data_IF_377327937749
#
_entry.id   IF_377327937749
#
_cell.length_a   1.000
_cell.length_b   1.000
_cell.length_c   1.000
_cell.angle_alpha   90.00
_cell.angle_beta   90.00
_cell.angle_gamma   90.00
#
_symmetry.space_group_name_H-M   'P 1'
#
loop_
_entity.id
_entity.type
_entity.pdbx_description
1 polymer ?
#
# COMPACT_ATOMS: atom_id res chain seq x y z
N UNK A 1 -11.95 5.25 -0.14
CA UNK A 1 -11.05 4.79 0.23
C UNK A 1 -11.05 3.29 0.24
N UNK A 2 -9.89 2.38 -0.69
CA UNK A 2 -10.24 1.47 -0.73
C UNK A 2 -10.57 0.11 0.79
N UNK A 3 -11.70 -0.53 0.92
CA UNK A 3 -11.97 -1.31 2.12
C UNK A 3 -11.70 -3.07 1.63
N UNK A 4 -11.55 -3.85 2.50
CA UNK A 4 -11.01 -5.17 2.40
C UNK A 4 -12.01 -5.86 1.52
N UNK A 5 -13.56 -5.65 0.64
CA UNK A 5 -14.20 -6.28 0.30
C UNK A 5 -14.00 -5.58 -1.03
N UNK A 6 -13.67 -4.75 -1.50
CA UNK A 6 -13.27 -4.58 -2.89
C UNK A 6 -11.82 -4.70 -2.99
N UNK A 7 -10.84 -4.89 -2.03
CA UNK A 7 -9.72 -5.82 -2.41
C UNK A 7 -10.24 -7.34 -2.41
N UNK A 8 -10.73 -8.05 -2.41
CA UNK A 8 -11.37 -9.20 -2.79
C UNK A 8 -11.83 -9.36 -4.00
N UNK A 9 -12.20 -8.38 -4.41
CA UNK A 9 -12.56 -8.05 -6.29
C UNK A 9 -11.84 -8.97 -7.01
N UNK A 10 -12.04 -9.09 -8.23
CA UNK A 10 -11.35 -9.47 -9.47
C UNK A 10 -10.80 -8.48 -9.86
N UNK A 11 -9.39 -8.70 -10.45
CA UNK A 11 -8.04 -7.46 -10.68
C UNK A 11 -9.09 -6.64 -11.88
N UNK A 12 -9.68 -6.75 -12.86
CA UNK A 12 -10.55 -6.50 -13.98
C UNK A 12 -11.54 -5.34 -13.60
N UNK A 13 -12.18 -5.81 -12.42
CA UNK A 13 -13.25 -4.96 -11.56
C UNK A 13 -12.63 -3.77 -10.73
N UNK A 14 -11.63 -4.23 -10.07
CA UNK A 14 -10.53 -3.42 -9.16
C UNK A 14 -9.76 -2.57 -9.99
N UNK A 15 -9.44 -2.36 -11.43
CA UNK A 15 -8.84 -1.76 -12.50
C UNK A 15 -9.62 -0.52 -12.82
N UNK A 16 -10.81 -0.59 -12.15
CA UNK A 16 -11.78 0.47 -13.04
C UNK A 16 -11.51 1.49 -12.37
N UNK A 17 -11.80 2.64 -13.03
CA UNK A 17 -12.01 3.86 -12.81
C UNK A 17 -12.31 4.68 -11.42
N UNK A 18 -13.68 3.89 -11.18
CA UNK A 18 -14.49 3.80 -9.95
C UNK A 18 -13.55 3.83 -8.25
N UNK A 19 -12.82 2.14 -8.38
CA UNK A 19 -12.11 2.22 -7.62
C UNK A 19 -10.74 3.02 -7.62
N UNK A 20 -9.82 3.52 -8.28
CA UNK A 20 -9.07 4.16 -8.93
C UNK A 20 -9.28 5.28 -7.98
N UNK A 21 -10.33 6.16 -8.24
CA UNK A 21 -10.99 7.72 -8.31
C UNK A 21 -11.52 7.72 -6.88
N UNK A 22 -11.68 6.74 -6.08
CA UNK A 22 -11.98 6.82 -4.78
C UNK A 22 -10.74 5.98 -3.57
N UNK A 23 -9.17 5.52 -4.21
CA UNK A 23 -8.46 5.52 -3.34
C UNK A 23 -7.55 7.04 -2.89
N UNK A 24 -6.88 6.51 -1.88
CA UNK A 24 -5.94 7.68 -1.23
C UNK A 24 -4.77 7.89 -2.09
N UNK A 25 -4.66 7.12 -2.93
CA UNK A 25 -3.77 6.75 -4.22
C UNK A 25 -3.49 7.20 -5.66
N UNK A 26 -4.63 7.84 -5.81
CA UNK A 26 -5.18 8.49 -6.72
C UNK A 26 -4.30 8.70 -7.82
N UNK A 27 -3.56 9.75 -7.27
CA UNK A 27 -2.97 11.07 -8.07
C UNK A 27 -1.53 9.95 -8.56
N UNK A 28 -1.17 9.15 -7.84
CA UNK A 28 -0.18 7.85 -8.06
C UNK A 28 -0.50 7.33 -9.50
N UNK A 29 -1.90 6.62 -9.14
CA UNK A 29 -2.46 6.00 -10.11
C UNK A 29 -2.48 6.42 -11.51
N UNK A 30 -3.07 7.86 -11.40
CA UNK A 30 -3.03 8.68 -12.63
C UNK A 30 -1.58 9.06 -13.01
N UNK A 31 -0.56 8.78 -12.35
CA UNK A 31 1.07 9.27 -12.85
C UNK A 31 1.95 8.16 -13.35
N UNK A 32 1.87 7.11 -12.49
CA UNK A 32 2.42 5.62 -12.72
C UNK A 32 1.79 5.13 -14.20
N UNK A 33 2.91 4.36 -14.97
CA UNK A 33 2.77 3.53 -15.74
C UNK A 33 2.55 2.56 -15.80
N UNK A 34 1.92 2.01 -14.38
CA UNK A 34 1.15 0.44 -13.72
C UNK A 34 0.26 1.01 -13.47
N UNK A 35 -0.25 -0.44 -13.53
CA UNK A 35 -1.80 -0.48 -13.57
C UNK A 35 -2.46 -0.45 -11.66
N UNK A 36 -3.96 -0.08 -11.74
CA UNK A 36 -4.06 0.46 -10.41
C UNK A 36 -3.61 -0.74 -9.46
N UNK A 37 -3.79 -1.97 -9.71
CA UNK A 37 -3.86 -3.53 -9.01
C UNK A 37 -2.43 -3.20 -8.98
N UNK A 38 -1.76 -3.44 -10.02
CA UNK A 38 0.03 -3.32 -9.87
C UNK A 38 0.92 -2.90 -8.52
N UNK A 39 0.10 -1.48 -8.69
CA UNK A 39 0.28 -0.84 -7.59
C UNK A 39 -0.34 -0.97 -5.95
N UNK A 40 -1.41 -1.56 -6.18
CA UNK A 40 -1.95 -2.02 -4.99
C UNK A 40 -1.03 -3.18 -4.56
N UNK A 41 -1.14 -4.32 -5.02
CA UNK A 41 -1.15 -5.65 -5.18
C UNK A 41 -0.18 -6.24 -6.08
N UNK A 42 0.59 -5.98 -6.62
CA UNK A 42 1.81 -6.31 -7.76
C UNK A 42 2.92 -6.66 -7.48
N UNK A 43 4.06 -7.01 -7.97
CA UNK A 43 5.29 -7.15 -7.78
C UNK A 43 6.23 -6.05 -7.10
N UNK A 44 5.76 -5.19 -7.44
CA UNK A 44 6.38 -3.70 -7.52
C UNK A 44 5.33 -3.21 -6.14
N UNK A 45 4.38 -3.49 -5.83
CA UNK A 45 3.42 -3.10 -4.66
C UNK A 45 4.06 -2.87 -3.42
N UNK A 46 3.60 -1.45 -2.39
CA UNK A 46 4.22 -1.78 -1.06
C UNK A 46 4.20 -3.12 -0.15
N UNK A 47 3.02 -3.82 0.08
CA UNK A 47 2.81 -5.00 0.49
C UNK A 47 3.70 -6.09 0.08
N UNK A 48 3.87 -6.07 -0.95
CA UNK A 48 4.45 -7.78 -1.83
C UNK A 48 6.45 -6.83 -1.51
N UNK A 49 6.32 -5.48 -1.14
CA UNK A 49 8.17 -5.37 -1.22
C UNK A 49 8.20 -5.86 0.52
N UNK A 50 7.24 -5.42 1.21
CA UNK A 50 7.04 -5.82 2.53
C UNK A 50 6.89 -6.79 2.63
N UNK A 51 6.50 -8.05 2.30
CA UNK A 51 6.57 -9.27 2.56
C UNK A 51 7.77 -10.16 1.99
N UNK A 52 8.19 -9.76 0.97
CA UNK A 52 9.71 -9.94 0.16
C UNK A 52 10.89 -9.91 1.38
N UNK A 53 10.48 -8.98 2.35
CA UNK A 53 11.51 -8.59 3.31
C UNK A 53 11.30 -9.39 4.75
N UNK A 54 10.32 -10.65 4.56
CA UNK A 54 10.00 -11.10 5.60
C UNK A 54 8.32 -10.21 6.70
N UNK A 55 8.18 -9.54 6.03
CA UNK A 55 6.95 -9.06 6.75
C UNK A 55 5.50 -9.33 5.98
N UNK A 56 4.84 -9.90 5.94
CA UNK A 56 3.44 -10.60 5.44
C UNK A 56 2.50 -9.42 5.60
N UNK A 57 2.62 -8.87 4.26
CA UNK A 57 1.17 -7.61 3.78
C UNK A 57 -0.01 -8.06 3.49
N UNK A 58 -1.35 -7.24 3.88
CA UNK A 58 -2.07 -7.34 3.15
C UNK A 58 -2.62 -6.03 2.43
N UNK A 59 -2.67 -5.64 1.32
CA UNK A 59 -2.76 -6.43 0.24
C UNK A 59 -1.44 -7.01 -0.23
N UNK A 60 -0.94 -8.06 -0.99
CA UNK A 60 0.27 -8.50 -1.39
C UNK A 60 0.25 -9.32 -2.72
N UNK A 61 1.03 -9.69 -3.52
CA UNK A 61 0.63 -10.93 -4.14
C UNK A 61 0.42 -11.98 -3.98
N UNK A 62 1.09 -12.18 -2.61
CA UNK A 62 0.78 -13.21 -1.84
C UNK A 62 -0.93 -13.75 -1.46
N UNK A 63 -1.06 -12.06 -0.87
CA UNK A 63 -1.88 -12.22 0.11
C UNK A 63 -3.01 -10.40 -0.39
N UNK A 64 -3.51 -11.10 -1.15
CA UNK A 64 -3.98 -9.78 -2.83
C UNK A 64 -5.57 -9.52 -2.09
N UNK A 65 -5.44 -9.95 -1.07
CA UNK A 65 -6.80 -9.57 -0.55
C UNK A 65 -6.92 -10.17 1.16
N UNK A 66 -8.30 -9.30 2.29
CA UNK A 66 -8.26 -10.16 3.54
C UNK A 66 -9.23 -11.48 3.46
N UNK A 67 -9.49 -12.01 2.31
CA UNK A 67 -10.53 -13.22 2.40
C UNK A 67 -11.67 -13.02 3.24
N UNK A 68 -12.14 -11.69 3.26
CA UNK A 68 -13.13 -11.62 4.58
C UNK A 68 -13.52 -11.72 6.18
N UNK A 69 -11.41 -11.67 6.06
CA UNK A 69 -11.00 -11.24 7.05
C UNK A 69 -11.24 -9.60 7.63
N UNK A 70 -10.87 -9.11 9.06
CA UNK A 70 -10.81 -7.49 9.31
C UNK A 70 -9.84 -6.91 8.93
N UNK A 71 -10.12 -5.79 8.07
CA UNK A 71 -9.28 -5.12 7.22
C UNK A 71 -9.65 -3.43 7.43
N UNK A 72 -8.37 -3.04 7.60
CA UNK A 72 -8.62 -1.21 7.98
C UNK A 72 -8.50 -0.30 6.58
N UNK A 73 -9.37 -0.05 6.47
CA UNK A 73 -9.50 0.62 4.93
C UNK A 73 -8.91 2.43 4.92
N UNK A 74 -7.75 2.52 6.31
CA UNK A 74 -7.52 3.72 6.05
C UNK A 74 -8.35 4.46 7.65
N UNK A 75 -7.91 6.07 7.98
CA UNK A 75 -8.74 6.50 8.63
C UNK A 75 -8.64 8.09 8.44
N UNK A 76 -8.62 8.73 9.21
CA UNK A 76 -8.86 10.33 9.31
C UNK A 76 -7.71 11.00 8.49
N UNK A 77 -6.76 10.60 8.43
CA UNK A 77 -5.47 10.92 7.55
C UNK A 77 -5.37 10.49 6.50
N UNK A 78 -5.37 9.57 6.15
CA UNK A 78 -5.24 9.16 4.77
C UNK A 78 -6.47 9.59 3.93
N UNK A 79 -8.33 9.29 4.61
CA UNK A 79 -9.49 10.27 3.88
C UNK A 79 -9.02 11.37 3.61
N UNK A 80 -8.70 12.48 4.72
CA UNK A 80 -8.28 13.84 4.46
C UNK A 80 -7.55 14.35 3.58
N UNK A 81 -6.23 13.41 3.42
CA UNK A 81 -5.11 14.38 2.90
C UNK A 81 -4.74 13.23 1.64
N UNK A 82 -5.41 12.00 1.23
CA UNK A 82 -5.02 11.63 0.83
C UNK A 82 -5.89 12.11 -1.01
N UNK A 83 -5.34 11.22 -2.12
CA UNK A 83 -5.90 11.83 -3.64
C UNK A 83 -7.19 11.68 -3.90
N UNK A 84 -8.16 11.06 -3.41
CA UNK A 84 -9.47 10.41 -3.27
C UNK A 84 -9.78 11.88 -4.06
N UNK A 85 -10.41 12.91 -3.18
CA UNK A 85 -10.48 13.92 -3.70
C UNK A 85 -9.90 14.69 -4.99
N UNK A 86 -8.89 13.95 -5.61
CA UNK A 86 -8.37 14.57 -6.77
C UNK A 86 -7.27 15.78 -5.85
N UNK A 87 -6.85 15.40 -4.83
CA UNK A 87 -5.76 16.35 -4.66
C UNK A 87 -4.53 15.69 -4.60
N UNK A 88 -3.02 16.24 -4.76
CA UNK A 88 -2.04 15.74 -5.32
C UNK A 88 -0.91 15.18 -4.06
N UNK A 89 -1.46 14.29 -3.00
CA UNK A 89 -1.12 13.78 -2.02
C UNK A 89 -1.28 12.47 -2.29
N UNK A 90 -0.29 11.45 -2.19
CA UNK A 90 -1.41 9.97 -2.41
C UNK A 90 -0.67 9.63 -1.07
N UNK A 91 -1.49 8.85 -0.19
CA UNK A 91 -1.48 8.18 0.79
C UNK A 91 -1.38 6.98 1.90
N UNK A 92 -0.80 6.18 2.04
CA UNK A 92 -0.81 4.88 2.51
C UNK A 92 -0.98 4.99 4.19
N UNK A 93 -1.72 4.84 4.53
CA UNK A 93 -1.90 3.74 6.11
C UNK A 93 -1.54 2.68 6.68
N UNK A 94 -0.32 2.57 7.44
CA UNK A 94 0.10 0.78 7.52
C UNK A 94 -0.27 0.45 8.84
N UNK A 95 -1.07 -0.66 9.13
CA UNK A 95 -1.73 -1.03 10.40
C UNK A 95 -0.74 -1.88 10.63
N UNK A 96 0.00 -1.92 12.25
CA UNK A 96 1.30 -3.14 12.31
C UNK A 96 1.03 -3.87 13.79
N UNK A 97 1.17 -5.21 13.77
CA UNK A 97 0.84 -6.22 14.94
C UNK A 97 1.47 -5.65 15.95
N UNK A 98 1.30 -6.02 17.14
CA UNK A 98 2.14 -5.40 18.61
C UNK A 98 2.96 -7.22 18.67
N UNK A 99 2.80 -8.38 18.62
CA UNK A 99 3.63 -9.49 18.70
C UNK A 99 4.84 -9.32 16.99
N UNK A 100 5.72 -9.25 17.47
CA UNK A 100 7.29 -9.46 16.48
C UNK A 100 7.24 -8.22 15.47
N UNK A 101 7.06 -7.00 15.77
CA UNK A 101 7.32 -5.87 14.98
C UNK A 101 7.13 -4.98 16.55
N UNK A 102 6.21 -4.29 16.74
CA UNK A 102 6.04 -3.37 18.27
C UNK A 102 6.03 -3.70 19.65
N UNK A 103 7.29 -4.90 19.61
CA UNK A 103 7.01 -5.61 21.06
C UNK A 103 8.73 -5.50 21.78
N UNK A 104 9.34 -5.42 21.24
CA UNK A 104 10.88 -5.11 21.45
C UNK A 104 11.47 -4.16 20.45
N UNK A 105 12.45 -3.31 21.10
CA UNK A 105 13.01 -2.50 20.27
C UNK A 105 13.92 -2.83 19.10
N UNK A 106 14.38 -4.24 19.33
CA UNK A 106 15.27 -5.20 18.22
C UNK A 106 14.13 -5.15 17.46
N UNK A 107 12.85 -5.85 17.26
CA UNK A 107 11.78 -5.46 16.56
C UNK A 107 11.73 -4.86 15.90
N UNK A 108 11.46 -3.47 16.40
CA UNK A 108 11.61 -2.38 15.44
C UNK A 108 12.12 -2.08 14.90
N UNK A 109 13.54 -2.18 15.45
CA UNK A 109 14.50 -1.39 14.32
C UNK A 109 14.70 -2.23 13.29
N UNK A 110 14.38 -3.66 13.21
CA UNK A 110 14.20 -4.75 11.93
C UNK A 110 12.94 -4.30 11.20
N UNK A 111 11.83 -3.79 11.58
CA UNK A 111 10.82 -3.62 11.06
C UNK A 111 11.00 -2.07 10.44
N UNK A 112 11.71 -1.00 10.98
CA UNK A 112 12.40 0.38 10.49
C UNK A 112 12.77 -0.12 9.13
N UNK A 113 14.25 -0.68 9.23
CA UNK A 113 15.00 -0.79 8.22
C UNK A 113 14.30 -1.20 7.11
N UNK A 114 13.58 -2.49 7.49
CA UNK A 114 12.84 -2.86 6.18
C UNK A 114 12.02 -2.11 5.53
N UNK A 115 10.85 -0.98 6.41
CA UNK A 115 9.86 -0.08 5.40
C UNK A 115 11.17 0.62 5.02
N UNK A 116 12.26 1.07 5.25
CA UNK A 116 12.93 2.68 4.74
C UNK A 116 13.45 1.61 3.43
N UNK A 117 14.12 0.58 3.24
CA UNK A 117 14.16 -0.37 1.66
C UNK A 117 13.22 -0.35 1.15
N UNK A 118 11.86 -0.64 1.62
CA UNK A 118 10.66 -1.15 0.84
C UNK A 118 10.12 0.44 -0.11
N UNK A 119 10.04 1.15 0.75
CA UNK A 119 9.71 2.54 0.34
C UNK A 119 10.66 3.33 -0.75
N UNK A 120 12.00 3.25 -0.31
CA UNK A 120 13.01 3.42 -1.52
C UNK A 120 12.47 2.47 -2.48
N UNK A 121 12.67 1.41 -2.76
CA UNK A 121 12.22 0.32 -3.91
C UNK A 121 11.00 1.10 -4.68
N UNK A 122 9.68 1.02 -3.78
CA UNK A 122 8.85 1.54 -4.03
C UNK A 122 8.41 2.83 -5.31
N UNK A 123 9.29 3.94 -4.38
CA UNK A 123 9.51 5.43 -4.81
C UNK A 123 10.09 5.24 -6.10
N UNK A 124 11.38 4.57 -6.08
CA UNK A 124 11.94 4.35 -7.18
C UNK A 124 11.57 3.80 -8.20
N UNK A 125 10.35 2.56 -8.51
CA UNK A 125 9.56 2.27 -9.60
C UNK A 125 8.50 2.76 -9.98
N UNK A 126 7.68 3.58 -8.51
CA UNK A 126 6.37 4.45 -8.89
C UNK A 126 6.37 5.97 -9.69
N UNK A 127 7.70 6.14 -8.88
CA UNK A 127 8.48 7.97 -8.80
C UNK A 127 9.07 7.82 -10.09
N UNK A 128 9.81 7.00 -10.20
CA UNK A 128 10.83 7.45 -11.16
C UNK A 128 12.16 8.00 -10.34
N UNK A 129 12.04 8.22 -9.21
CA UNK A 129 13.07 9.07 -8.52
C UNK A 129 13.93 7.94 -7.44
N UNK A 130 14.98 8.51 -7.32
CA UNK A 130 16.07 7.73 -6.16
C UNK A 130 15.32 8.95 -4.46
N UNK A 131 15.10 8.27 -3.29
CA UNK A 131 15.23 8.86 -2.29
C UNK A 131 16.23 9.74 -2.12
N UNK A 132 16.60 10.93 -1.41
CA UNK A 132 18.23 11.87 -0.99
C UNK A 132 17.96 11.43 0.09
N UNK A 133 18.18 10.25 0.76
CA UNK A 133 18.55 10.03 2.35
C UNK A 133 19.70 10.97 2.96
#
# INVERSE_FOLDING_TARGET
>A
LISGNDLDLPDEDLNSEVFKNQSSIRTLADTTTFTFVNILRGETSFGTLMDSLGYPCVPSTNDPGPAGLRYFSGGYITDRHGSSDGSVISAIQVELPQPGIRDTGENWSRYASAFAKAIDIYYKFHMGKELEL
#
